data_IF_373430745992
#
_entry.id   IF_373430745992
#
_cell.length_a   1.000
_cell.length_b   1.000
_cell.length_c   1.000
_cell.angle_alpha   90.00
_cell.angle_beta   90.00
_cell.angle_gamma   90.00
#
_symmetry.space_group_name_H-M   'P 1'
#
loop_
_entity.id
_entity.type
_entity.pdbx_description
1 polymer ?
#
# COMPACT_ATOMS: atom_id res chain seq x y z
N UNK A 1 -21.30 -6.17 -27.05
CA UNK A 1 -19.43 -5.79 -27.73
C UNK A 1 -18.85 -6.18 -26.42
N UNK A 2 -18.00 -6.90 -26.77
CA UNK A 2 -16.95 -7.29 -25.60
C UNK A 2 -16.39 -6.00 -25.73
N UNK A 3 -16.25 -5.54 -24.18
CA UNK A 3 -15.62 -3.85 -23.89
C UNK A 3 -14.44 -4.39 -23.98
N UNK A 4 -13.07 -3.85 -24.57
CA UNK A 4 -11.76 -4.23 -24.84
C UNK A 4 -11.11 -3.20 -23.34
N UNK A 5 -9.88 -3.96 -23.02
CA UNK A 5 -9.43 -3.26 -21.58
C UNK A 5 -7.87 -2.92 -21.88
N UNK A 6 -7.88 -1.66 -21.77
CA UNK A 6 -6.60 -1.02 -22.17
C UNK A 6 -5.41 -0.74 -20.44
N UNK A 7 -4.38 -1.40 -21.02
CA UNK A 7 -3.48 -1.41 -19.63
C UNK A 7 -2.17 -0.08 -19.77
N UNK A 8 -2.32 0.96 -18.89
CA UNK A 8 -1.39 2.03 -19.39
C UNK A 8 -0.64 2.60 -17.54
N UNK A 9 0.40 3.12 -18.01
CA UNK A 9 0.91 3.79 -16.61
C UNK A 9 0.02 5.08 -16.05
N UNK A 10 0.11 5.15 -14.79
CA UNK A 10 -0.55 6.63 -14.57
C UNK A 10 -0.15 8.00 -14.76
N UNK A 11 -1.09 8.69 -15.02
CA UNK A 11 -0.82 10.41 -15.48
C UNK A 11 -1.58 10.69 -14.32
N UNK A 12 0.28 11.50 -13.88
CA UNK A 12 -0.17 11.91 -12.60
C UNK A 12 0.17 13.76 -12.78
N UNK A 13 -1.38 14.69 -12.33
CA UNK A 13 -1.79 14.25 -12.03
C UNK A 13 -3.91 13.86 -12.06
N UNK A 14 -3.52 14.03 -13.46
CA UNK A 14 -5.05 13.85 -14.15
C UNK A 14 -5.40 12.57 -13.79
N UNK A 15 -4.94 11.20 -13.35
CA UNK A 15 -5.66 10.05 -13.61
C UNK A 15 -5.95 9.88 -11.54
N UNK A 16 -5.59 10.56 -10.61
CA UNK A 16 -5.85 10.78 -9.20
C UNK A 16 -6.90 10.58 -9.08
N UNK A 17 -8.13 11.73 -9.67
CA UNK A 17 -9.50 11.46 -9.32
C UNK A 17 -10.35 10.38 -9.33
N UNK A 18 -9.90 10.07 -11.09
CA UNK A 18 -10.56 8.53 -11.27
C UNK A 18 -10.04 7.12 -10.17
N UNK A 19 -8.50 7.36 -9.79
CA UNK A 19 -8.22 6.30 -8.89
C UNK A 19 -8.97 6.31 -7.43
N UNK A 20 -9.14 7.63 -7.06
CA UNK A 20 -9.66 7.72 -5.75
C UNK A 20 -10.93 7.35 -6.12
N UNK A 21 -11.95 7.83 -7.39
CA UNK A 21 -13.08 6.73 -7.01
C UNK A 21 -12.91 5.27 -7.27
N UNK A 22 -12.05 5.04 -8.09
CA UNK A 22 -12.08 3.44 -7.97
C UNK A 22 -12.19 2.54 -6.58
N UNK A 23 -10.86 3.24 -5.66
CA UNK A 23 -10.60 2.86 -4.69
C UNK A 23 -11.76 2.91 -3.80
N UNK A 24 -12.34 3.63 -3.86
CA UNK A 24 -13.68 4.23 -2.88
C UNK A 24 -14.58 2.99 -3.03
N UNK A 25 -14.69 2.69 -4.33
CA UNK A 25 -15.72 2.11 -5.23
C UNK A 25 -15.63 0.54 -4.50
N UNK A 26 -14.47 0.20 -4.38
CA UNK A 26 -13.86 -1.22 -4.02
C UNK A 26 -14.39 -1.02 -2.35
N UNK A 27 -13.40 -0.03 -1.70
CA UNK A 27 -14.07 0.07 -0.19
C UNK A 27 -15.09 -0.35 0.09
N UNK A 28 -16.01 0.18 -0.42
CA UNK A 28 -17.51 0.37 0.00
C UNK A 28 -18.20 -1.30 -0.72
N UNK A 29 -17.76 -1.37 -1.30
CA UNK A 29 -18.13 -2.82 -1.95
C UNK A 29 -17.70 -3.52 -1.09
N UNK A 30 -16.90 -4.06 -0.31
CA UNK A 30 -16.22 -5.06 0.24
C UNK A 30 -16.55 -4.75 1.72
N UNK A 31 -17.06 -3.43 2.10
CA UNK A 31 -18.01 -2.79 3.64
C UNK A 31 -16.17 -2.69 4.49
N UNK A 32 -15.10 -2.43 3.52
CA UNK A 32 -13.97 -2.17 3.99
C UNK A 32 -14.16 -0.47 5.42
N UNK A 33 -13.74 0.08 6.28
CA UNK A 33 -13.91 0.68 7.06
C UNK A 33 -12.60 1.98 6.77
N UNK A 34 -12.34 2.34 5.40
CA UNK A 34 -11.95 3.08 4.86
C UNK A 34 -12.20 3.83 3.34
N UNK A 35 -12.09 4.94 3.45
CA UNK A 35 -11.71 5.74 2.04
C UNK A 35 -10.36 6.33 1.76
N UNK A 36 -10.48 6.95 0.84
CA UNK A 36 -9.22 8.34 0.14
C UNK A 36 -10.10 9.31 -0.86
N UNK A 37 -9.06 9.73 -1.10
CA UNK A 37 -9.38 10.65 -1.88
C UNK A 37 -7.50 11.27 -2.96
N UNK A 38 -8.49 12.33 -4.02
CA UNK A 38 -7.28 12.10 -4.90
C UNK A 38 -6.15 12.97 -4.46
N UNK A 39 -6.16 13.57 -3.16
CA UNK A 39 -4.99 14.34 -2.71
C UNK A 39 -4.21 13.15 -1.41
N UNK A 40 -4.76 12.34 -1.18
CA UNK A 40 -4.40 11.24 -0.45
C UNK A 40 -3.74 10.20 -1.43
N UNK A 41 -3.81 10.09 -3.01
CA UNK A 41 -3.07 9.52 -3.76
C UNK A 41 -2.20 10.29 -4.53
N UNK A 42 -1.99 11.39 -4.57
CA UNK A 42 -1.17 12.53 -4.73
C UNK A 42 0.01 12.20 -3.70
N UNK A 43 -0.28 12.30 -2.34
CA UNK A 43 0.73 12.06 -1.36
C UNK A 43 1.37 10.78 -1.27
N UNK A 44 0.68 10.03 -1.77
CA UNK A 44 1.36 8.02 -1.92
C UNK A 44 2.23 7.92 -3.44
N UNK A 45 1.77 9.40 -4.07
CA UNK A 45 2.92 9.44 -5.74
C UNK A 45 4.41 9.42 -5.14
N UNK A 46 4.24 10.80 -4.12
CA UNK A 46 5.21 11.66 -3.81
C UNK A 46 6.10 10.72 -2.54
N UNK A 47 5.85 9.58 -2.11
CA UNK A 47 6.41 9.01 -1.28
C UNK A 47 7.90 8.62 -2.19
N UNK A 48 9.08 8.99 -0.78
CA UNK A 48 9.96 8.71 -0.81
C UNK A 48 10.92 7.34 -1.77
N UNK A 49 11.44 7.47 -2.73
CA UNK A 49 12.29 6.21 -3.26
C UNK A 49 10.78 5.57 -4.34
N UNK A 50 9.59 6.22 -3.99
CA UNK A 50 8.61 5.55 -5.41
C UNK A 50 9.07 6.65 -6.66
N UNK A 51 9.14 5.33 -7.86
CA UNK A 51 8.61 6.19 -9.41
C UNK A 51 7.24 6.24 -9.70
N UNK A 52 6.61 7.26 -9.49
CA UNK A 52 5.55 7.11 -9.40
C UNK A 52 4.59 7.05 -11.28
N UNK A 53 5.64 6.87 -12.30
CA UNK A 53 5.40 6.92 -13.54
C UNK A 53 5.46 5.39 -13.92
N UNK A 54 6.29 5.09 -13.11
CA UNK A 54 6.89 3.42 -13.93
C UNK A 54 6.39 2.48 -12.68
N UNK A 55 6.33 2.71 -11.56
CA UNK A 55 5.60 1.90 -10.63
C UNK A 55 3.88 1.81 -10.36
N UNK A 56 3.04 2.02 -11.30
CA UNK A 56 1.70 2.21 -11.33
C UNK A 56 0.67 1.50 -13.06
N UNK A 57 0.33 0.90 -12.87
CA UNK A 57 -0.24 0.73 -13.76
C UNK A 57 -1.97 0.54 -13.90
N UNK A 58 -2.34 1.62 -15.17
CA UNK A 58 -4.05 1.33 -14.40
C UNK A 58 -4.47 0.71 -15.78
N UNK A 59 -5.67 -0.34 -15.53
CA UNK A 59 -6.62 -0.67 -16.12
C UNK A 59 -7.93 0.26 -16.62
N UNK A 60 -7.83 0.10 -18.54
CA UNK A 60 -9.37 0.71 -18.22
C UNK A 60 -9.78 0.51 -19.53
N UNK A 61 -11.55 0.78 -19.73
CA UNK A 61 -12.46 0.43 -20.64
C UNK A 61 -11.59 1.40 -21.90
N UNK A 62 -12.20 0.53 -23.28
CA UNK A 62 -11.76 1.32 -24.11
C UNK A 62 -12.62 3.01 -24.51
N UNK A 63 -13.05 3.15 -23.47
CA UNK A 63 -13.71 4.89 -23.81
C UNK A 63 -12.46 5.49 -22.80
N UNK A 64 -11.12 5.14 -22.98
CA UNK A 64 -9.96 6.14 -22.10
C UNK A 64 -10.28 6.61 -20.75
N UNK A 65 -11.36 6.56 -20.17
CA UNK A 65 -11.85 7.70 -18.96
C UNK A 65 -11.93 6.27 -17.77
N UNK A 66 -12.88 5.18 -18.34
CA UNK A 66 -13.40 4.57 -17.09
C UNK A 66 -12.27 3.51 -16.36
N UNK A 67 -11.48 3.47 -15.43
CA UNK A 67 -10.65 2.90 -14.90
C UNK A 67 -11.13 1.67 -13.84
N UNK A 68 -10.80 0.90 -14.63
CA UNK A 68 -11.69 -0.65 -13.68
C UNK A 68 -10.84 -1.58 -12.68
N UNK A 69 -9.32 -1.46 -12.74
CA UNK A 69 -8.17 -1.85 -12.16
C UNK A 69 -7.02 -1.02 -12.13
N UNK A 70 -6.48 -1.15 -10.88
CA UNK A 70 -5.21 -0.26 -10.54
C UNK A 70 -4.15 -1.05 -10.07
N UNK A 71 -2.61 -1.30 -9.74
CA UNK A 71 -1.78 -2.08 -9.31
C UNK A 71 -0.73 -0.79 -9.16
N UNK A 72 -0.64 -0.98 -7.65
CA UNK A 72 0.41 0.44 -7.41
C UNK A 72 1.60 -0.14 -6.39
N UNK A 73 3.26 -0.01 -6.77
CA UNK A 73 4.05 -0.63 -6.34
C UNK A 73 4.86 0.66 -5.52
N UNK A 74 5.59 -0.31 -4.20
CA UNK A 74 6.68 0.59 -3.23
C UNK A 74 7.54 -0.14 -3.18
N UNK A 75 8.96 0.37 -3.47
CA UNK A 75 10.13 -0.45 -3.02
C UNK A 75 10.68 0.20 -1.87
N UNK A 76 9.92 -0.43 -0.35
CA UNK A 76 11.09 -0.26 0.53
C UNK A 76 11.71 -0.33 0.69
N UNK A 77 12.02 -1.60 0.80
CA UNK A 77 13.86 -1.66 0.54
C UNK A 77 14.64 -1.93 -0.76
N UNK A 78 15.50 -2.45 -0.64
CA UNK A 78 16.45 -2.60 -1.22
C UNK A 78 15.70 -4.34 -2.08
N UNK A 79 15.51 -4.96 -1.06
CA UNK A 79 15.18 -6.30 -1.26
C UNK A 79 13.99 -6.14 -1.03
N UNK A 80 12.90 -5.66 -0.88
CA UNK A 80 11.39 -6.05 -0.88
C UNK A 80 10.13 -4.44 -1.46
N UNK A 81 9.47 -4.92 -2.27
CA UNK A 81 8.43 -4.59 -2.80
C UNK A 81 7.01 -4.52 -2.25
N UNK A 82 5.83 -3.61 -1.65
CA UNK A 82 4.86 -3.89 -1.35
C UNK A 82 4.22 -3.42 -2.82
N UNK A 83 2.90 -4.49 -2.66
CA UNK A 83 1.93 -3.82 -4.31
C UNK A 83 0.53 -4.06 -2.96
N UNK A 84 -0.32 -2.90 -3.72
CA UNK A 84 -1.70 -2.55 -3.49
C UNK A 84 -2.26 -2.85 -4.81
N UNK A 85 -3.14 -3.58 -5.17
CA UNK A 85 -3.58 -4.13 -6.10
C UNK A 85 -5.42 -4.06 -5.74
N UNK A 86 -6.05 -3.24 -6.71
CA UNK A 86 -7.67 -2.57 -6.69
C UNK A 86 -8.16 -3.39 -7.94
N UNK A 87 -9.30 -4.35 -8.22
CA UNK A 87 -10.49 -4.28 -9.06
C UNK A 87 -11.31 -3.87 -8.97
N UNK A 88 -12.27 -3.02 -9.91
CA UNK A 88 -13.75 -2.47 -10.02
C UNK A 88 -14.42 -3.96 -9.54
N UNK A 89 -15.37 -3.82 -8.82
CA UNK A 89 -15.66 -5.06 -8.37
C UNK A 89 -16.82 -5.92 -9.70
N UNK A 90 -17.22 -4.67 -10.60
CA UNK A 90 -17.66 -5.58 -11.44
C UNK A 90 -17.52 -6.42 -12.63
N UNK A 91 -15.49 -6.14 -12.45
CA UNK A 91 -14.65 -6.53 -13.01
C UNK A 91 -13.71 -8.01 -12.85
N UNK A 92 -13.86 -8.20 -11.62
CA UNK A 92 -13.31 -9.14 -10.87
C UNK A 92 -13.45 -10.58 -11.50
N UNK A 93 -13.79 -10.96 -12.75
CA UNK A 93 -14.05 -12.15 -13.44
C UNK A 93 -13.35 -12.18 -14.63
N UNK A 94 -12.99 -10.81 -15.41
CA UNK A 94 -12.47 -10.36 -16.40
C UNK A 94 -11.35 -10.16 -16.70
N UNK A 95 -10.51 -11.19 -15.69
CA UNK A 95 -8.60 -11.31 -15.89
C UNK A 95 -7.98 -10.20 -15.92
N UNK A 96 -8.66 -9.11 -15.27
CA UNK A 96 -8.33 -7.62 -15.05
C UNK A 96 -7.25 -8.12 -14.01
N UNK A 97 -7.36 -8.60 -13.06
CA UNK A 97 -6.24 -8.91 -11.63
C UNK A 97 -5.74 -9.70 -12.06
N UNK A 98 -5.32 -10.91 -12.68
CA UNK A 98 -4.36 -11.41 -13.12
C UNK A 98 -3.37 -10.82 -13.86
N UNK A 99 -3.74 -9.44 -14.55
CA UNK A 99 -3.06 -9.14 -16.07
C UNK A 99 -2.45 -7.98 -14.79
N UNK A 100 -3.11 -7.53 -14.32
CA UNK A 100 -2.37 -6.57 -13.09
C UNK A 100 -1.52 -7.38 -12.36
N UNK A 101 -1.59 -8.33 -11.33
CA UNK A 101 -0.76 -8.81 -10.78
C UNK A 101 0.82 -9.55 -11.91
N UNK A 102 0.37 -9.79 -13.00
CA UNK A 102 1.33 -10.15 -13.63
C UNK A 102 2.48 -9.04 -14.09
N UNK A 103 1.67 -7.84 -14.65
CA UNK A 103 2.49 -7.36 -14.43
C UNK A 103 3.40 -6.29 -13.06
N UNK A 104 2.61 -6.39 -12.40
CA UNK A 104 3.32 -6.37 -10.80
C UNK A 104 4.58 -6.97 -10.61
N UNK A 105 4.57 -8.54 -10.93
CA UNK A 105 5.44 -9.11 -10.80
C UNK A 105 6.72 -9.17 -11.48
N UNK A 106 6.67 -8.89 -13.17
CA UNK A 106 7.40 -8.36 -13.68
C UNK A 106 8.32 -6.80 -13.16
N UNK A 107 7.46 -5.96 -12.76
CA UNK A 107 7.57 -4.84 -12.15
C UNK A 107 9.04 -4.52 -10.97
N UNK A 108 8.52 -5.64 -10.31
CA UNK A 108 9.28 -6.32 -9.23
C UNK A 108 10.42 -6.66 -9.12
N UNK A 109 10.34 -7.64 -10.03
CA UNK A 109 11.56 -8.01 -10.68
C UNK A 109 13.13 -7.47 -11.65
N UNK A 110 12.32 -6.06 -11.96
CA UNK A 110 12.78 -5.19 -12.75
C UNK A 110 13.69 -4.43 -11.57
N UNK A 111 13.18 -4.18 -10.66
CA UNK A 111 13.19 -3.06 -9.57
C UNK A 111 14.32 -3.85 -9.09
N UNK A 112 14.58 -5.51 -9.05
CA UNK A 112 15.56 -6.57 -8.46
C UNK A 112 15.32 -6.58 -6.91
N UNK A 113 13.88 -6.83 -6.81
CA UNK A 113 13.48 -6.95 -5.18
C UNK A 113 13.49 -8.74 -5.41
N UNK A 114 14.25 -9.22 -4.26
CA UNK A 114 13.91 -10.31 -4.34
C UNK A 114 12.46 -11.13 -3.19
N UNK A 115 11.78 -9.93 -2.76
CA UNK A 115 10.55 -10.06 -1.65
C UNK A 115 9.63 -9.42 -2.52
N UNK A 116 8.40 -9.47 -3.15
CA UNK A 116 7.35 -8.83 -3.00
C UNK A 116 5.66 -9.15 -2.19
N UNK A 117 5.25 -8.33 -1.82
CA UNK A 117 4.33 -8.56 -0.42
C UNK A 117 2.84 -7.73 -1.14
N UNK A 118 1.40 -8.49 -0.38
CA UNK A 118 0.82 -7.57 -0.23
C UNK A 118 0.07 -8.06 0.75
N UNK A 119 -0.84 -6.96 0.82
CA UNK A 119 -1.64 -7.17 2.59
C UNK A 119 -3.31 -7.14 2.28
N UNK A 120 -3.72 -8.61 2.66
CA UNK A 120 -5.32 -8.09 2.22
C UNK A 120 -6.03 -8.50 4.28
N UNK A 121 -7.11 -8.00 3.86
CA UNK A 121 -8.33 -8.69 5.64
C UNK A 121 -8.50 -9.69 4.95
N UNK A 122 -8.69 -10.54 5.97
CA UNK A 122 -8.74 -11.63 5.69
C UNK A 122 -10.29 -12.39 5.53
N UNK A 123 -11.12 -11.43 5.41
CA UNK A 123 -12.14 -11.94 4.70
C UNK A 123 -12.03 -11.73 3.22
N UNK A 124 -11.21 -11.24 2.56
CA UNK A 124 -11.17 -11.17 1.27
C UNK A 124 -10.58 -12.01 0.62
N UNK A 125 -11.27 -13.34 0.79
CA UNK A 125 -11.50 -14.27 0.55
C UNK A 125 -10.60 -14.99 -1.15
N UNK A 126 -11.39 -14.15 -1.99
CA UNK A 126 -11.16 -13.78 -3.19
C UNK A 126 -9.63 -13.53 -3.87
N UNK A 127 -8.99 -12.30 -3.17
CA UNK A 127 -8.12 -11.99 -3.48
C UNK A 127 -6.85 -12.23 -2.87
N UNK A 128 -6.79 -13.11 -1.67
CA UNK A 128 -5.92 -14.06 -1.39
C UNK A 128 -5.92 -15.49 -2.24
N UNK A 129 -6.87 -15.84 -2.78
CA UNK A 129 -6.55 -16.51 -3.63
C UNK A 129 -5.91 -16.54 -4.91
N UNK A 130 -6.35 -14.89 -5.66
CA UNK A 130 -5.78 -14.44 -6.78
C UNK A 130 -4.23 -15.08 -6.49
N UNK A 131 -3.32 -14.05 -5.65
CA UNK A 131 -2.13 -14.07 -5.06
C UNK A 131 -1.74 -15.53 -4.83
N UNK A 132 -2.29 -16.28 -4.41
CA UNK A 132 -1.39 -17.51 -4.20
C UNK A 132 -1.63 -18.70 -5.19
N UNK A 133 -2.93 -18.38 -5.87
CA UNK A 133 -2.05 -19.08 -7.44
C UNK A 133 -1.37 -18.38 -8.17
N UNK A 134 -0.70 -17.31 -7.75
CA UNK A 134 0.41 -16.95 -8.38
C UNK A 134 1.53 -16.69 -8.21
N UNK A 135 1.66 -17.81 -6.93
CA UNK A 135 2.90 -18.03 -6.09
C UNK A 135 3.26 -17.46 -4.98
N UNK A 136 2.16 -16.71 -4.25
CA UNK A 136 2.20 -15.99 -3.16
C UNK A 136 2.07 -16.92 -2.03
N UNK A 137 2.45 -16.58 -0.98
CA UNK A 137 2.62 -17.94 0.28
C UNK A 137 2.02 -16.80 2.06
N UNK A 138 1.25 -17.36 2.44
CA UNK A 138 1.19 -16.62 3.50
C UNK A 138 2.07 -16.17 4.78
N UNK A 139 2.38 -15.52 4.83
CA UNK A 139 4.32 -14.78 5.74
C UNK A 139 3.22 -14.66 7.53
N UNK A 140 2.27 -13.79 7.41
CA UNK A 140 1.81 -13.52 8.74
C UNK A 140 0.39 -12.80 8.72
N UNK A 141 -0.02 -12.58 10.00
CA UNK A 141 -1.15 -11.83 10.26
C UNK A 141 -1.17 -10.70 10.90
N UNK A 142 -1.20 -9.18 10.79
CA UNK A 142 -1.09 -8.22 11.22
C UNK A 142 -3.07 -7.64 12.29
N UNK A 143 -2.80 -7.03 13.15
CA UNK A 143 -4.10 -6.84 13.84
C UNK A 143 -4.11 -4.99 13.85
N UNK A 144 -5.31 -4.43 12.92
CA UNK A 144 -5.94 -3.39 13.31
C UNK A 144 -6.77 -2.84 14.45
N UNK A 145 -5.86 -2.41 15.65
CA UNK A 145 -6.40 -1.94 16.54
C UNK A 145 -6.89 -0.95 16.46
N UNK A 146 -8.02 -0.47 17.27
CA UNK A 146 -8.60 0.67 17.08
C UNK A 146 -9.17 0.79 18.71
N UNK A 147 -8.92 2.21 19.00
CA UNK A 147 -9.89 2.67 20.58
C UNK A 147 -10.41 4.08 19.99
N UNK A 148 -12.03 3.89 20.36
CA UNK A 148 -12.57 5.06 20.48
C UNK A 148 -12.04 6.54 21.41
N UNK A 149 -11.89 7.36 20.11
CA UNK A 149 -11.54 8.46 21.35
C UNK A 149 -12.15 9.33 22.65
N UNK A 150 -13.19 8.83 22.73
CA UNK A 150 -14.20 8.77 23.76
C UNK A 150 -13.62 7.70 24.87
N UNK A 151 -12.93 6.84 25.03
CA UNK A 151 -12.32 5.63 25.71
C UNK A 151 -11.18 6.84 26.89
N UNK A 152 -11.73 6.77 28.19
CA UNK A 152 -10.46 7.18 29.16
C UNK A 152 -9.54 6.08 28.93
N UNK A 153 -8.08 6.65 28.83
CA UNK A 153 -6.60 5.52 29.25
C UNK A 153 -6.53 5.97 30.88
N UNK A 154 -6.12 5.00 31.36
CA UNK A 154 -5.35 5.26 32.96
C UNK A 154 -4.08 6.02 32.57
N UNK A 155 -4.21 6.57 34.11
CA UNK A 155 -2.72 7.66 34.35
C UNK A 155 -1.58 6.73 33.72
N UNK A 156 -0.33 7.01 33.17
CA UNK A 156 0.64 6.22 32.89
C UNK A 156 1.58 6.68 34.48
N UNK A 157 2.14 5.69 34.78
CA UNK A 157 3.04 5.69 35.22
C UNK A 157 4.53 5.47 34.94
N UNK A 158 5.33 6.28 34.70
CA UNK A 158 6.54 6.31 34.03
C UNK A 158 7.33 4.85 34.66
N UNK A 159 8.43 4.44 34.59
CA UNK A 159 9.46 3.87 35.42
C UNK A 159 10.44 5.00 35.42
N UNK A 160 11.13 4.18 37.15
CA UNK A 160 12.37 5.20 37.50
C UNK A 160 13.16 5.81 36.02
N UNK A 161 13.28 6.71 36.10
CA UNK A 161 14.29 7.01 34.86
C UNK A 161 14.19 7.51 34.15
N UNK A 162 12.74 7.25 33.80
CA UNK A 162 12.38 7.51 31.81
C UNK A 162 11.13 9.38 32.62
N UNK A 163 11.48 9.69 31.20
CA UNK A 163 10.50 10.89 31.20
C UNK A 163 9.80 10.53 29.60
N UNK A 164 8.69 11.31 29.46
CA UNK A 164 7.94 11.37 28.27
C UNK A 164 8.26 13.25 27.85
N UNK A 165 8.72 13.12 26.51
CA UNK A 165 9.44 14.16 25.62
C UNK A 165 8.22 14.41 24.41
N UNK A 166 7.83 15.60 23.77
CA UNK A 166 7.24 15.37 22.51
C UNK A 166 8.83 15.36 21.62
N UNK A 167 8.49 14.99 20.72
CA UNK A 167 9.52 15.43 19.71
C UNK A 167 10.60 16.36 19.38
N UNK A 168 9.31 17.47 19.24
CA UNK A 168 9.88 18.95 18.96
C UNK A 168 11.12 19.85 20.35
N UNK A 169 10.59 18.91 21.34
CA UNK A 169 11.83 19.46 22.04
C UNK A 169 12.90 18.43 22.02
N UNK A 170 13.08 17.27 21.39
CA UNK A 170 14.11 16.18 21.38
C UNK A 170 14.66 16.47 19.92
N UNK A 171 13.91 17.22 18.93
CA UNK A 171 14.49 17.49 17.54
C UNK A 171 15.90 16.91 16.85
N UNK A 172 16.11 15.41 17.31
CA UNK A 172 17.20 14.82 16.44
C UNK A 172 16.94 14.11 15.59
N UNK A 173 17.03 14.21 14.81
CA UNK A 173 16.37 12.86 13.45
C UNK A 173 17.07 11.63 13.98
N UNK A 174 18.48 11.52 14.18
CA UNK A 174 19.78 10.71 14.54
C UNK A 174 19.65 9.83 15.23
N UNK A 175 18.97 10.25 16.09
CA UNK A 175 18.48 9.50 18.00
C UNK A 175 17.13 8.87 17.33
N UNK A 176 16.29 9.66 16.95
CA UNK A 176 15.27 8.48 16.33
C UNK A 176 15.07 8.11 15.41
N UNK A 177 15.87 8.05 14.85
CA UNK A 177 16.61 7.05 13.57
C UNK A 177 17.32 5.52 14.15
N UNK A 178 18.30 5.98 15.28
CA UNK A 178 18.92 4.99 15.65
C UNK A 178 17.48 3.85 16.22
N UNK A 179 16.92 5.00 17.30
CA UNK A 179 15.97 4.24 18.25
C UNK A 179 14.95 3.19 17.38
N UNK A 180 14.55 3.60 16.03
CA UNK A 180 13.43 3.02 15.29
C UNK A 180 14.37 1.94 14.48
N UNK A 181 15.76 1.99 14.33
CA UNK A 181 16.48 1.10 13.31
C UNK A 181 16.72 -0.33 14.87
N UNK A 182 17.56 -0.20 15.95
CA UNK A 182 17.46 -0.75 17.17
C UNK A 182 16.47 -1.31 17.70
N UNK A 183 15.24 -1.07 17.29
CA UNK A 183 13.77 -1.43 18.04
C UNK A 183 13.56 -2.52 17.18
N UNK A 184 13.22 -2.21 15.66
CA UNK A 184 12.38 -2.57 14.31
C UNK A 184 13.56 -3.20 13.35
N UNK A 185 14.93 -2.96 13.20
CA UNK A 185 15.52 -3.01 11.89
C UNK A 185 15.80 -4.57 11.29
N UNK A 186 15.47 -5.25 12.44
CA UNK A 186 15.53 -6.83 12.39
C UNK A 186 14.10 -7.45 12.34
N UNK A 187 13.20 -6.49 11.84
CA UNK A 187 11.50 -7.00 12.02
C UNK A 187 11.05 -6.73 10.63
N UNK A 188 10.11 -8.18 10.49
CA UNK A 188 9.84 -8.32 9.31
C UNK A 188 8.72 -7.20 8.94
N UNK A 189 8.32 -6.51 7.65
CA UNK A 189 7.43 -5.39 7.23
C UNK A 189 7.44 -4.03 8.03
N UNK A 190 8.75 -3.63 8.89
CA UNK A 190 9.61 -2.49 9.52
C UNK A 190 10.50 -2.01 7.89
N UNK A 191 10.43 -0.60 7.68
CA UNK A 191 11.47 -0.05 6.98
C UNK A 191 12.49 -0.47 7.20
N UNK A 192 13.26 -1.56 7.17
CA UNK A 192 14.85 -1.54 7.63
C UNK A 192 15.38 -0.38 7.32
N UNK A 193 16.65 -0.62 7.39
CA UNK A 193 17.26 1.10 7.34
C UNK A 193 16.75 2.03 7.13
N UNK A 194 15.80 2.75 7.71
CA UNK A 194 15.50 4.30 7.94
C UNK A 194 16.59 5.23 7.91
N UNK A 195 16.90 5.91 6.73
CA UNK A 195 18.13 6.74 6.71
C UNK A 195 17.42 7.87 7.07
N UNK A 196 18.47 9.27 7.31
CA UNK A 196 18.03 10.43 7.55
C UNK A 196 17.71 11.29 6.52
N UNK A 197 18.08 10.85 5.18
CA UNK A 197 17.54 11.16 4.16
C UNK A 197 16.31 11.25 3.74
N UNK A 198 15.11 10.44 4.78
CA UNK A 198 14.20 10.39 3.68
C UNK A 198 13.02 10.29 5.16
#
# INVERSE_FOLDING_TARGET
>A
MASSINFRQINVPEDLPALAALKNTYFQDRNLNRTTSAERQQQLMAYPGHDAANDNCLALLDDGKTLVGHIWLWQQTAQRTVLDLTVHPRWTQHGVGQRLLEWGIRRAREQGSQYLDVQYPIALYEQIALVQQNGFNPLGTYLNASLPASVELPPLDWPEGYMLKPYSEVNDIGLYTQAMNRSYGDQWGHMSDVSEEY
#
